data_IF_930898552341
#
_entry.id   IF_930898552341
#
_cell.length_a   1.000
_cell.length_b   1.000
_cell.length_c   1.000
_cell.angle_alpha   90.00
_cell.angle_beta   90.00
_cell.angle_gamma   90.00
#
_symmetry.space_group_name_H-M   'P 1'
#
loop_
_entity.id
_entity.type
_entity.pdbx_description
1 polymer ?
#
# COMPACT_ATOMS: atom_id res chain seq x y z
N UNK A 1 26.30 37.16 119.24
CA UNK A 1 25.55 36.04 118.85
C UNK A 1 24.80 36.01 117.40
N UNK A 2 24.85 34.84 117.12
CA UNK A 2 24.30 34.76 116.35
C UNK A 2 24.17 35.24 114.68
N UNK A 3 25.20 35.32 113.41
CA UNK A 3 24.81 33.80 112.17
C UNK A 3 23.82 34.31 111.49
N UNK A 4 23.77 35.02 110.58
CA UNK A 4 23.49 34.43 109.51
C UNK A 4 23.87 35.12 107.97
N UNK A 5 24.62 33.49 107.35
CA UNK A 5 24.77 33.48 105.93
C UNK A 5 24.88 34.68 104.96
N UNK A 6 25.77 35.67 104.88
CA UNK A 6 25.23 36.20 103.36
C UNK A 6 26.35 35.93 102.70
N UNK A 7 27.01 35.10 102.69
CA UNK A 7 27.81 34.49 101.68
C UNK A 7 27.36 33.62 100.66
N UNK A 8 26.24 32.69 100.90
CA UNK A 8 25.51 32.37 99.84
C UNK A 8 25.13 32.92 99.18
N UNK A 9 24.20 34.02 99.32
CA UNK A 9 22.61 34.70 98.81
C UNK A 9 23.76 36.05 97.92
N UNK A 10 25.21 35.99 97.70
CA UNK A 10 25.71 36.87 96.84
C UNK A 10 26.51 35.93 95.69
N UNK A 11 26.70 34.59 96.15
CA UNK A 11 27.51 33.70 94.97
C UNK A 11 25.98 33.57 93.95
N UNK A 12 24.77 33.60 95.04
CA UNK A 12 23.46 32.90 93.79
C UNK A 12 23.49 34.14 92.98
N UNK A 13 23.37 35.37 93.56
CA UNK A 13 23.01 36.19 92.40
C UNK A 13 24.05 36.69 91.54
N UNK A 14 25.29 36.25 91.93
CA UNK A 14 26.10 36.70 90.87
C UNK A 14 26.37 35.72 89.82
N UNK A 15 25.69 34.13 90.23
CA UNK A 15 25.59 33.28 88.85
C UNK A 15 23.85 33.23 88.44
N UNK A 16 22.96 33.70 88.86
CA UNK A 16 21.69 34.53 88.14
C UNK A 16 22.09 35.76 87.60
N UNK A 17 22.74 36.66 88.22
CA UNK A 17 23.27 37.74 87.04
C UNK A 17 23.81 37.58 86.01
N UNK A 18 24.86 36.31 86.04
CA UNK A 18 25.73 35.92 84.58
C UNK A 18 24.73 35.45 83.73
N UNK A 19 23.81 34.93 84.37
CA UNK A 19 22.94 34.64 82.92
C UNK A 19 21.93 34.92 82.02
N UNK A 20 21.82 36.41 83.07
CA UNK A 20 20.78 37.18 81.78
C UNK A 20 21.81 38.38 80.69
N UNK A 21 23.33 38.74 81.19
CA UNK A 21 23.91 38.51 80.09
C UNK A 21 24.18 38.17 78.88
N UNK A 22 23.98 36.94 78.71
CA UNK A 22 23.69 35.84 77.85
C UNK A 22 22.83 35.81 76.93
N UNK A 23 21.36 36.23 77.55
CA UNK A 23 19.55 36.64 77.02
C UNK A 23 20.10 37.50 75.67
N UNK A 24 20.91 38.81 75.68
CA UNK A 24 20.66 39.88 74.95
C UNK A 24 21.38 39.72 73.61
N UNK A 25 22.28 38.54 73.79
CA UNK A 25 23.08 38.38 72.65
C UNK A 25 22.53 37.17 71.82
N UNK A 26 21.41 36.87 71.90
CA UNK A 26 20.57 35.59 71.80
C UNK A 26 20.05 35.93 70.81
N UNK A 27 19.11 36.97 70.74
CA UNK A 27 18.22 37.42 70.26
C UNK A 27 18.35 37.93 68.85
N UNK A 28 19.65 38.74 68.15
CA UNK A 28 20.22 38.83 67.44
C UNK A 28 20.60 37.84 66.29
N UNK A 29 21.31 37.08 66.81
CA UNK A 29 21.21 35.97 66.24
C UNK A 29 20.42 34.87 65.84
N UNK A 30 19.14 34.99 66.77
CA UNK A 30 17.65 33.80 66.18
C UNK A 30 17.53 34.83 64.82
N UNK A 31 17.45 36.31 65.14
CA UNK A 31 16.57 37.28 64.22
C UNK A 31 17.78 37.05 62.73
N UNK A 32 19.08 37.15 62.41
CA UNK A 32 19.91 36.62 61.98
C UNK A 32 19.24 35.00 60.87
N UNK A 33 19.29 34.33 62.09
CA UNK A 33 18.95 33.20 61.82
C UNK A 33 17.34 32.80 60.82
N UNK A 34 16.24 33.62 61.64
CA UNK A 34 15.04 33.91 60.40
C UNK A 34 15.63 34.64 59.46
N UNK A 35 16.16 35.25 59.10
CA UNK A 35 16.12 36.40 58.06
C UNK A 35 16.50 35.23 57.15
N UNK A 36 17.49 34.19 57.50
CA UNK A 36 18.70 33.42 56.65
C UNK A 36 17.60 32.43 55.85
N UNK A 37 16.69 32.10 57.14
CA UNK A 37 15.80 30.62 56.39
C UNK A 37 14.62 31.00 55.50
N UNK A 38 14.14 32.08 55.80
CA UNK A 38 13.00 32.47 54.99
C UNK A 38 13.97 33.34 53.77
N UNK A 39 15.70 33.78 53.46
CA UNK A 39 16.19 33.61 52.21
C UNK A 39 16.22 32.79 51.34
N UNK A 40 16.77 31.19 52.16
CA UNK A 40 16.97 30.02 51.75
C UNK A 40 15.41 29.52 51.32
N UNK A 41 14.50 29.53 51.91
CA UNK A 41 12.80 29.56 51.51
C UNK A 41 12.62 30.30 49.73
N UNK A 42 12.72 31.13 50.04
CA UNK A 42 12.71 31.98 48.80
C UNK A 42 13.80 31.32 47.56
N UNK A 43 15.10 31.35 47.59
CA UNK A 43 16.03 30.56 46.80
C UNK A 43 15.92 29.56 46.50
N UNK A 44 14.91 28.43 47.24
CA UNK A 44 14.79 26.74 47.27
C UNK A 44 13.51 27.22 46.28
N UNK A 45 12.49 27.76 46.91
CA UNK A 45 11.53 28.42 45.38
C UNK A 45 11.74 28.43 44.13
N UNK A 46 12.48 29.29 43.99
CA UNK A 46 13.23 29.25 42.71
C UNK A 46 13.64 28.38 42.22
N UNK A 47 14.52 27.66 42.98
CA UNK A 47 15.23 26.73 42.47
C UNK A 47 14.09 25.57 42.14
N UNK A 48 13.16 25.40 42.79
CA UNK A 48 12.24 24.25 42.46
C UNK A 48 11.35 24.58 41.30
N UNK A 49 10.76 25.81 40.87
CA UNK A 49 10.70 25.98 39.90
C UNK A 49 11.20 26.42 38.74
N UNK A 50 12.96 26.75 39.04
CA UNK A 50 13.29 26.66 37.86
C UNK A 50 13.99 24.53 37.58
N UNK A 51 13.25 23.84 38.57
CA UNK A 51 13.72 22.63 38.17
C UNK A 51 12.25 22.12 37.42
N UNK A 52 11.35 22.58 37.80
CA UNK A 52 10.03 21.85 37.30
C UNK A 52 10.04 22.49 35.67
N UNK A 53 10.32 24.16 35.41
CA UNK A 53 10.43 24.27 34.03
C UNK A 53 11.27 23.59 33.33
N UNK A 54 12.56 23.26 34.02
CA UNK A 54 13.53 22.26 33.19
C UNK A 54 13.27 20.97 32.47
N UNK A 55 12.45 20.63 33.64
CA UNK A 55 11.63 19.31 33.35
C UNK A 55 10.72 19.14 32.22
N UNK A 56 10.21 20.18 32.35
CA UNK A 56 8.66 20.72 31.24
C UNK A 56 9.27 20.67 29.80
N UNK A 57 10.46 21.57 30.12
CA UNK A 57 11.04 21.45 28.35
C UNK A 57 11.44 20.34 27.86
N UNK A 58 12.36 20.15 29.04
CA UNK A 58 13.13 18.51 28.13
C UNK A 58 12.36 17.36 28.17
N UNK A 59 11.17 17.16 28.75
CA UNK A 59 9.98 16.37 28.17
C UNK A 59 9.12 16.77 27.06
N UNK A 60 8.87 18.13 26.61
CA UNK A 60 8.54 18.60 25.53
C UNK A 60 9.58 18.26 24.43
N UNK A 61 10.87 18.54 24.86
CA UNK A 61 11.77 18.37 23.74
C UNK A 61 12.03 17.24 23.34
N UNK A 62 11.97 15.80 24.45
CA UNK A 62 12.00 14.55 23.88
C UNK A 62 10.54 13.97 23.26
N UNK A 63 9.40 14.70 23.69
CA UNK A 63 8.64 14.32 22.64
C UNK A 63 8.20 14.99 21.06
N UNK A 64 8.81 15.82 20.87
CA UNK A 64 8.88 16.67 19.85
C UNK A 64 9.97 15.72 18.96
N UNK A 65 10.95 15.71 19.83
CA UNK A 65 12.50 14.83 18.79
C UNK A 65 11.52 13.30 18.47
N UNK A 66 11.00 12.52 19.48
CA UNK A 66 10.42 11.25 18.93
C UNK A 66 9.19 11.82 17.54
N UNK A 67 8.64 12.49 17.93
CA UNK A 67 7.55 12.63 16.69
C UNK A 67 8.28 13.34 15.28
N UNK A 68 9.31 14.02 15.47
CA UNK A 68 10.19 13.97 14.27
C UNK A 68 10.85 12.79 13.90
N UNK A 69 11.39 12.21 14.98
CA UNK A 69 11.89 10.50 14.41
C UNK A 69 10.73 10.03 13.26
N UNK A 70 9.72 10.23 14.02
CA UNK A 70 8.54 8.90 13.42
C UNK A 70 8.12 9.70 12.34
N UNK A 71 7.86 11.22 12.04
CA UNK A 71 8.22 11.93 10.46
C UNK A 71 9.36 11.59 9.80
N UNK A 72 10.27 11.33 9.75
CA UNK A 72 11.40 11.21 9.31
C UNK A 72 11.14 9.44 8.55
N UNK A 73 10.89 8.52 9.39
CA UNK A 73 10.98 7.15 8.94
C UNK A 73 9.51 7.16 8.27
N UNK A 74 8.72 7.71 8.55
CA UNK A 74 7.28 8.23 7.69
C UNK A 74 7.71 8.18 6.07
N UNK A 75 8.85 9.82 5.89
CA UNK A 75 8.74 10.37 4.69
C UNK A 75 9.62 10.05 3.85
N UNK A 76 10.77 9.00 4.51
CA UNK A 76 11.51 7.77 3.84
C UNK A 76 10.78 6.73 3.34
N UNK A 77 9.49 6.12 3.70
CA UNK A 77 8.30 5.76 3.37
C UNK A 77 7.86 5.98 2.16
N UNK A 78 7.11 6.85 2.43
CA UNK A 78 6.21 7.84 1.50
C UNK A 78 7.16 7.79 0.37
N UNK A 79 8.91 8.12 0.02
CA UNK A 79 9.35 8.38 -0.68
C UNK A 79 10.15 6.93 -2.10
N UNK A 80 9.76 5.74 -0.94
CA UNK A 80 10.54 4.33 -1.29
C UNK A 80 8.80 4.04 -2.13
N UNK A 81 7.13 4.61 -1.79
CA UNK A 81 5.99 4.46 -2.29
C UNK A 81 6.30 4.71 -3.88
N UNK A 82 6.61 5.99 -3.60
CA UNK A 82 6.75 7.23 -4.76
C UNK A 82 7.15 6.43 -5.54
N UNK A 83 8.70 6.46 -5.34
CA UNK A 83 10.09 5.51 -6.85
C UNK A 83 8.73 4.34 -6.99
N UNK A 84 8.03 3.68 -6.38
CA UNK A 84 7.89 2.31 -7.18
C UNK A 84 6.41 2.52 -7.92
N UNK A 85 5.76 3.62 -6.77
CA UNK A 85 4.17 4.11 -7.97
C UNK A 85 5.03 4.79 -9.68
N UNK A 86 6.41 5.43 -9.62
CA UNK A 86 6.71 5.53 -10.94
C UNK A 86 7.42 5.06 -11.67
N UNK A 87 7.75 3.39 -11.04
CA UNK A 87 8.62 2.68 -12.32
C UNK A 87 7.14 1.79 -12.63
N UNK A 88 5.82 1.54 -12.08
CA UNK A 88 4.56 0.53 -12.29
C UNK A 88 3.92 1.71 -12.95
N UNK A 89 3.96 2.98 -12.90
CA UNK A 89 3.56 3.82 -14.33
C UNK A 89 4.64 3.78 -15.67
N UNK A 90 6.29 3.70 -15.52
CA UNK A 90 6.62 3.13 -16.50
C UNK A 90 6.18 2.01 -17.38
N UNK A 91 5.63 1.06 -16.76
CA UNK A 91 5.32 -0.72 -16.91
C UNK A 91 4.32 -0.69 -17.61
N UNK A 92 3.16 0.46 -17.13
CA UNK A 92 1.98 0.31 -17.41
C UNK A 92 1.79 1.04 -18.81
N UNK A 93 2.53 2.08 -18.65
CA UNK A 93 2.69 3.17 -20.16
C UNK A 93 3.30 2.45 -21.24
N UNK A 94 4.45 1.07 -21.07
CA UNK A 94 4.99 0.52 -21.82
C UNK A 94 4.08 -0.75 -22.14
N UNK A 95 3.18 -1.02 -21.27
CA UNK A 95 2.24 -2.34 -21.98
C UNK A 95 1.39 -1.87 -22.55
N UNK A 96 0.51 -0.54 -22.13
CA UNK A 96 -0.28 0.31 -23.22
C UNK A 96 -0.33 0.17 -24.73
N UNK A 97 1.52 0.46 -25.02
CA UNK A 97 1.69 0.85 -26.03
C UNK A 97 1.48 -0.19 -27.08
N UNK A 98 2.05 -1.28 -26.12
CA UNK A 98 1.87 -3.00 -26.49
C UNK A 98 0.67 -3.26 -27.35
N UNK A 99 -0.16 -3.12 -25.99
CA UNK A 99 -2.02 -3.36 -26.40
C UNK A 99 -2.15 -2.59 -27.56
N UNK A 100 -1.62 -1.16 -27.96
CA UNK A 100 -2.61 -0.14 -28.74
C UNK A 100 -1.71 -1.03 -30.01
N UNK A 101 -0.64 -1.46 -30.18
CA UNK A 101 -0.13 -2.00 -31.69
C UNK A 101 -0.67 -3.76 -31.77
N UNK A 102 -0.57 -4.36 -30.36
CA UNK A 102 -1.83 -5.75 -30.74
C UNK A 102 -3.17 -5.37 -31.17
N UNK A 103 -3.92 -4.56 -30.54
CA UNK A 103 -4.98 -3.97 -31.35
C UNK A 103 -5.20 -3.71 -32.72
N UNK A 104 -4.18 -3.13 -32.87
CA UNK A 104 -3.96 -3.02 -34.83
C UNK A 104 -3.91 -3.74 -35.40
N UNK A 105 -2.89 -4.72 -34.86
CA UNK A 105 -2.54 -6.09 -35.49
C UNK A 105 -3.66 -7.18 -35.51
N UNK A 106 -4.48 -7.49 -34.78
CA UNK A 106 -5.88 -8.43 -34.95
C UNK A 106 -6.18 -8.15 -35.68
N UNK A 107 -7.17 -7.44 -35.89
CA UNK A 107 -8.11 -8.07 -37.18
C UNK A 107 -6.87 -8.01 -38.33
N UNK A 108 -6.04 -7.82 -39.20
CA UNK A 108 -5.42 -8.24 -39.96
C UNK A 108 -4.83 -9.99 -39.46
N UNK A 109 -4.52 -9.83 -38.80
CA UNK A 109 -4.20 -11.33 -38.17
C UNK A 109 -5.89 -11.99 -38.23
N UNK A 110 -6.57 -11.62 -37.92
CA UNK A 110 -7.60 -12.73 -37.81
C UNK A 110 -7.97 -12.65 -39.34
N UNK A 111 -8.21 -11.90 -40.40
CA UNK A 111 -8.74 -12.16 -41.54
C UNK A 111 -7.75 -12.89 -42.31
N UNK A 112 -6.35 -13.08 -42.01
CA UNK A 112 -4.84 -14.04 -42.53
C UNK A 112 -5.68 -15.75 -42.13
N UNK A 113 -6.22 -15.74 -40.73
CA UNK A 113 -6.89 -17.11 -40.26
C UNK A 113 -7.15 -17.25 -41.07
N UNK A 114 -8.85 -16.85 -41.43
CA UNK A 114 -10.04 -17.12 -42.15
C UNK A 114 -9.84 -17.14 -43.44
N UNK A 115 -8.90 -16.51 -43.89
CA UNK A 115 -8.38 -16.85 -45.79
C UNK A 115 -7.42 -17.78 -45.64
N UNK A 116 -6.83 -18.32 -43.84
CA UNK A 116 -6.27 -19.85 -44.50
C UNK A 116 -6.83 -20.81 -44.15
N UNK A 117 -8.43 -21.10 -43.43
CA UNK A 117 -9.24 -22.08 -43.43
C UNK A 117 -10.14 -22.32 -45.15
N UNK A 118 -10.25 -20.74 -45.42
CA UNK A 118 -11.22 -20.84 -46.74
C UNK A 118 -9.85 -21.90 -47.56
N UNK A 119 -8.79 -21.22 -47.71
CA UNK A 119 -7.64 -22.08 -48.28
C UNK A 119 -7.85 -23.60 -48.35
N UNK A 120 -7.72 -24.11 -47.07
CA UNK A 120 -8.20 -25.30 -46.83
C UNK A 120 -8.96 -26.32 -47.15
N UNK A 121 -9.89 -25.47 -47.19
CA UNK A 121 -11.76 -26.33 -47.55
C UNK A 121 -11.37 -26.07 -49.45
N UNK A 122 -10.67 -25.21 -49.70
CA UNK A 122 -10.56 -25.28 -51.82
C UNK A 122 -9.83 -26.41 -51.88
N UNK A 123 -8.65 -26.64 -51.14
CA UNK A 123 -7.94 -28.16 -51.16
C UNK A 123 -7.67 -29.01 -50.97
N UNK A 124 -9.11 -29.52 -49.89
CA UNK A 124 -9.73 -30.61 -49.01
C UNK A 124 -10.30 -31.07 -50.19
N UNK A 125 -11.27 -32.67 -50.21
CA UNK A 125 -12.15 -32.91 -50.21
C UNK A 125 -13.13 -31.98 -50.51
N UNK A 126 -14.49 -31.91 -51.58
CA UNK A 126 -15.51 -31.08 -51.23
C UNK A 126 -16.44 -31.90 -50.36
N UNK A 127 -16.80 -31.75 -49.20
CA UNK A 127 -18.00 -31.80 -48.14
C UNK A 127 -18.60 -30.81 -47.39
N UNK A 128 -19.67 -30.93 -47.37
CA UNK A 128 -20.47 -30.23 -46.24
C UNK A 128 -19.85 -28.95 -46.72
N UNK A 129 -19.97 -28.35 -48.01
CA UNK A 129 -20.03 -27.50 -48.03
C UNK A 129 -20.78 -25.99 -48.29
N UNK A 130 -21.58 -26.15 -48.02
CA UNK A 130 -22.87 -25.17 -47.74
C UNK A 130 -22.87 -24.86 -46.58
N UNK A 131 -22.62 -25.46 -45.31
CA UNK A 131 -22.59 -24.96 -44.17
C UNK A 131 -21.20 -24.47 -43.73
N UNK A 132 -20.21 -25.00 -44.27
CA UNK A 132 -18.93 -24.67 -44.25
C UNK A 132 -18.45 -23.07 -44.94
N UNK A 133 -19.02 -22.54 -45.58
CA UNK A 133 -18.87 -21.79 -46.59
C UNK A 133 -19.79 -20.25 -46.03
N UNK A 134 -21.31 -21.22 -45.28
CA UNK A 134 -22.24 -20.27 -44.03
C UNK A 134 -21.43 -19.63 -43.28
N UNK A 135 -20.74 -20.84 -42.44
CA UNK A 135 -19.79 -20.07 -41.24
C UNK A 135 -19.28 -19.51 -41.50
N UNK A 136 -17.69 -19.44 -42.58
CA UNK A 136 -17.14 -18.71 -43.29
C UNK A 136 -17.46 -17.67 -43.20
N UNK A 137 -18.86 -17.53 -44.17
CA UNK A 137 -19.84 -15.95 -44.07
C UNK A 137 -19.96 -15.41 -43.34
N UNK A 138 -20.71 -16.20 -41.92
CA UNK A 138 -20.79 -15.75 -40.81
C UNK A 138 -19.39 -15.35 -39.85
N UNK A 139 -18.29 -15.49 -40.09
CA UNK A 139 -17.09 -15.34 -39.30
C UNK A 139 -16.42 -13.89 -40.22
N UNK A 140 -16.24 -14.12 -41.15
CA UNK A 140 -16.30 -12.64 -42.02
C UNK A 140 -17.16 -11.11 -41.92
N UNK A 141 -18.06 -11.58 -42.03
CA UNK A 141 -19.17 -10.64 -41.34
C UNK A 141 -19.27 -10.13 -39.71
N UNK A 142 -18.57 -10.77 -39.13
CA UNK A 142 -18.36 -10.34 -37.81
C UNK A 142 -17.03 -9.89 -37.43
N UNK A 143 -15.86 -10.52 -38.46
CA UNK A 143 -14.71 -9.22 -38.65
C UNK A 143 -14.91 -8.06 -39.00
N UNK A 144 -15.81 -7.73 -40.22
CA UNK A 144 -16.28 -6.55 -41.20
C UNK A 144 -16.98 -5.52 -40.39
N UNK A 145 -18.06 -6.28 -39.10
CA UNK A 145 -19.18 -5.59 -38.37
C UNK A 145 -18.03 -4.25 -37.28
N UNK A 146 -18.17 -3.00 -37.80
CA UNK A 146 -17.77 -1.99 -36.57
C UNK A 146 -18.32 -2.34 -35.52
N UNK A 147 -19.25 -2.83 -34.99
CA UNK A 147 -19.92 -2.67 -33.54
C UNK A 147 -19.25 -3.74 -32.76
N UNK A 148 -18.49 -4.81 -33.34
CA UNK A 148 -18.47 -5.74 -32.61
C UNK A 148 -16.52 -6.09 -32.62
N UNK A 149 -16.19 -6.22 -31.34
CA UNK A 149 -14.55 -5.63 -30.67
C UNK A 149 -13.77 -6.47 -31.74
N UNK A 150 -12.85 -6.18 -32.16
CA UNK A 150 -11.14 -7.08 -32.44
C UNK A 150 -11.31 -8.51 -31.87
N UNK A 151 -11.28 -8.83 -30.37
CA UNK A 151 -11.34 -9.60 -29.69
C UNK A 151 -12.82 -10.86 -30.17
N UNK A 152 -13.76 -10.10 -30.53
CA UNK A 152 -14.37 -11.32 -30.53
C UNK A 152 -14.26 -11.70 -31.97
N UNK A 153 -14.24 -10.97 -32.68
CA UNK A 153 -13.62 -11.12 -34.16
C UNK A 153 -12.78 -12.68 -34.08
N UNK A 154 -11.65 -12.67 -33.49
CA UNK A 154 -10.56 -13.34 -33.37
C UNK A 154 -11.13 -14.78 -32.86
N UNK A 155 -12.45 -14.23 -31.83
CA UNK A 155 -13.33 -15.38 -30.76
C UNK A 155 -13.85 -16.40 -31.77
N UNK A 156 -14.87 -15.92 -32.64
CA UNK A 156 -15.37 -16.10 -33.83
C UNK A 156 -14.41 -17.28 -34.87
N UNK A 157 -13.63 -16.64 -35.33
CA UNK A 157 -12.27 -17.21 -36.09
C UNK A 157 -11.90 -18.49 -35.89
N UNK A 158 -11.96 -18.45 -34.21
CA UNK A 158 -10.95 -19.54 -33.59
C UNK A 158 -12.04 -20.82 -33.37
N UNK A 159 -13.26 -20.19 -33.25
CA UNK A 159 -14.05 -21.52 -32.95
C UNK A 159 -14.98 -21.95 -34.59
N UNK A 160 -14.94 -21.32 -35.50
CA UNK A 160 -14.93 -21.51 -36.68
C UNK A 160 -13.49 -22.75 -36.94
N UNK A 161 -12.40 -22.23 -36.44
CA UNK A 161 -11.12 -22.86 -37.11
C UNK A 161 -11.68 -24.46 -35.89
N UNK A 162 -11.87 -24.42 -34.65
CA UNK A 162 -11.71 -25.49 -34.31
C UNK A 162 -12.93 -26.80 -34.63
N UNK A 163 -14.05 -25.91 -35.44
CA UNK A 163 -14.83 -27.21 -35.79
C UNK A 163 -14.72 -27.61 -36.98
N UNK A 164 -13.64 -26.75 -37.80
CA UNK A 164 -13.16 -27.44 -39.03
C UNK A 164 -11.89 -28.44 -38.16
N UNK A 165 -11.31 -28.41 -37.61
CA UNK A 165 -10.29 -29.67 -36.88
C UNK A 165 -11.43 -30.29 -36.50
N UNK A 166 -12.38 -30.18 -35.77
CA UNK A 166 -13.22 -31.90 -35.86
C UNK A 166 -13.76 -32.88 -36.76
N UNK A 167 -13.99 -31.90 -38.25
CA UNK A 167 -14.29 -32.27 -39.30
C UNK A 167 -12.69 -33.54 -39.51
N UNK A 168 -11.56 -33.32 -39.21
CA UNK A 168 -10.41 -34.40 -39.36
C UNK A 168 -9.77 -35.07 -38.20
N UNK A 169 -11.50 -35.05 -36.78
CA UNK A 169 -11.11 -35.61 -35.99
C UNK A 169 -12.19 -37.07 -35.45
N UNK A 170 -13.44 -36.57 -36.40
CA UNK A 170 -14.30 -37.09 -35.79
C UNK A 170 -14.55 -37.85 -37.26
N UNK A 171 -15.20 -39.36 -37.42
CA UNK A 171 -16.23 -40.32 -38.30
C UNK A 171 -17.49 -39.76 -38.36
N UNK A 172 -17.58 -39.21 -40.09
CA UNK A 172 -18.80 -38.89 -40.39
C UNK A 172 -19.52 -39.52 -41.29
N UNK A 173 -20.65 -39.66 -41.56
CA UNK A 173 -21.77 -40.09 -42.69
C UNK A 173 -22.38 -38.90 -43.14
N UNK A 174 -22.21 -38.88 -44.38
CA UNK A 174 -23.57 -37.42 -45.07
C UNK A 174 -23.83 -38.05 -46.22
N UNK A 175 -25.12 -37.75 -46.77
CA UNK A 175 -25.95 -37.93 -48.16
C UNK A 175 -25.39 -36.87 -49.10
N UNK A 176 -24.76 -37.73 -50.38
CA UNK A 176 -24.39 -36.74 -51.20
C UNK A 176 -24.88 -37.53 -52.67
N UNK A 177 -24.72 -36.70 -53.93
CA UNK A 177 -25.57 -37.23 -55.46
C UNK A 177 -24.38 -37.41 -55.95
N UNK A 178 -24.38 -38.21 -56.14
CA UNK A 178 -22.40 -38.62 -56.99
C UNK A 178 -23.39 -40.05 -58.54
N UNK A 179 -22.29 -38.90 -59.66
CA UNK A 179 -22.78 -39.60 -60.76
C UNK A 179 -22.02 -40.43 -61.08
N UNK A 180 -22.70 -41.70 -60.83
CA UNK A 180 -21.93 -43.00 -61.67
C UNK A 180 -22.78 -43.77 -62.72
N UNK A 181 -22.07 -43.50 -63.82
CA UNK A 181 -22.37 -44.20 -65.49
C UNK A 181 -23.18 -43.09 -65.95
N UNK A 182 -22.99 -41.86 -65.62
CA UNK A 182 -24.18 -41.07 -66.29
C UNK A 182 -25.60 -40.99 -65.57
N UNK A 183 -25.80 -42.15 -64.66
CA UNK A 183 -26.68 -41.89 -63.58
C UNK A 183 -26.57 -40.80 -62.01
N UNK A 184 -27.54 -40.19 -62.08
CA UNK A 184 -27.14 -39.34 -60.41
C UNK A 184 -28.00 -40.96 -59.42
N UNK A 185 -27.24 -41.18 -58.60
CA UNK A 185 -27.09 -41.72 -57.56
C UNK A 185 -27.34 -41.16 -56.10
N UNK A 186 -27.83 -41.52 -55.41
CA UNK A 186 -27.76 -40.79 -53.71
C UNK A 186 -27.20 -42.09 -53.60
N UNK A 187 -26.21 -41.37 -52.62
CA UNK A 187 -25.07 -42.81 -52.06
C UNK A 187 -24.94 -41.90 -50.67
N UNK A 188 -24.59 -43.29 -49.82
CA UNK A 188 -24.01 -41.96 -48.13
C UNK A 188 -22.83 -42.43 -48.23
N UNK A 189 -21.46 -41.86 -47.80
CA UNK A 189 -20.20 -41.47 -47.92
C UNK A 189 -19.98 -41.04 -46.65
N UNK A 190 -19.12 -41.86 -46.68
CA UNK A 190 -18.73 -42.21 -45.30
C UNK A 190 -16.97 -41.48 -45.08
N UNK A 191 -16.79 -41.13 -44.02
CA UNK A 191 -15.59 -40.31 -43.95
C UNK A 191 -14.71 -40.55 -42.63
N UNK A 192 -13.51 -40.99 -42.54
CA UNK A 192 -12.74 -41.75 -41.68
C UNK A 192 -11.48 -40.49 -41.88
#
# INVERSE_FOLDING_TARGET
MKRLSTFPLIVVATLLGSSLAFADQIQPLLDIGKQRQNSEQVSQTKIDSMDDDTSLIVNEYKTVSKQIEGLRVYNAQMRKQIERQEERLKEIDKTMKEAQVMQRQIPPFTRRMLAGIEKSIELDMPFHLAERKERIAFANAAIDNPTVSPAEGLRQVLETFNVEMEYGRKLDNYKDTIEIEGQQREVNVLRV
#
